data_IF_362010163767
#
_entry.id   IF_362010163767
#
_cell.length_a   1.000
_cell.length_b   1.000
_cell.length_c   1.000
_cell.angle_alpha   90.00
_cell.angle_beta   90.00
_cell.angle_gamma   90.00
#
_symmetry.space_group_name_H-M   'P 1'
#
loop_
_entity.id
_entity.type
_entity.pdbx_description
1 polymer ?
#
# COMPACT_ATOMS: atom_id res chain seq x y z
N UNK A 1 42.26 67.28 53.78
CA UNK A 1 42.32 65.86 53.03
C UNK A 1 41.31 64.91 53.11
N UNK A 2 40.64 64.31 54.46
CA UNK A 2 40.20 63.33 54.90
C UNK A 2 38.87 63.68 54.58
N UNK A 3 38.30 64.67 54.40
CA UNK A 3 36.69 65.35 54.29
C UNK A 3 36.51 65.54 52.86
N UNK A 4 37.77 65.92 51.84
CA UNK A 4 36.98 66.18 50.35
C UNK A 4 37.82 64.54 49.97
N UNK A 5 38.55 63.99 50.57
CA UNK A 5 38.69 62.31 50.16
C UNK A 5 37.15 61.72 50.12
N UNK A 6 36.51 61.66 51.60
CA UNK A 6 35.69 61.14 52.00
C UNK A 6 34.23 61.56 50.93
N UNK A 7 34.02 62.73 50.58
CA UNK A 7 33.06 63.36 49.82
C UNK A 7 32.98 62.45 48.36
N UNK A 8 34.67 62.25 47.99
CA UNK A 8 34.67 61.90 46.51
C UNK A 8 34.50 60.43 46.38
N UNK A 9 34.90 59.71 47.64
CA UNK A 9 34.39 58.45 47.71
C UNK A 9 32.84 57.67 47.91
N UNK A 10 32.34 58.55 48.54
CA UNK A 10 30.34 59.10 47.97
C UNK A 10 30.00 59.56 46.91
N UNK A 11 30.55 60.14 46.08
CA UNK A 11 30.02 60.68 44.66
C UNK A 11 30.20 59.08 43.87
N UNK A 12 31.80 59.01 44.17
CA UNK A 12 31.80 57.21 42.96
C UNK A 12 31.00 56.37 43.82
N UNK A 13 30.64 56.07 45.21
CA UNK A 13 29.18 55.03 45.45
C UNK A 13 28.30 55.57 45.20
N UNK A 14 27.70 56.49 44.91
CA UNK A 14 26.67 56.84 44.16
C UNK A 14 26.47 56.69 42.39
N UNK A 15 28.29 56.69 42.06
CA UNK A 15 27.89 56.56 40.19
C UNK A 15 27.81 55.25 40.46
N UNK A 16 28.49 54.73 41.36
CA UNK A 16 28.34 52.97 40.89
C UNK A 16 27.49 52.22 41.15
N UNK A 17 26.65 52.51 42.17
CA UNK A 17 24.92 52.29 42.69
C UNK A 17 24.16 52.83 41.50
N UNK A 18 24.39 54.05 40.82
CA UNK A 18 23.38 54.46 39.81
C UNK A 18 23.89 53.34 38.71
N UNK A 19 25.48 53.01 38.51
CA UNK A 19 25.71 51.65 37.44
C UNK A 19 24.87 50.63 37.29
N UNK A 20 25.65 50.02 38.55
CA UNK A 20 24.59 48.81 39.03
C UNK A 20 23.31 48.98 39.10
N UNK A 21 22.45 49.56 39.24
CA UNK A 21 20.69 49.53 39.17
C UNK A 21 20.38 49.46 37.16
N UNK A 22 21.45 50.31 36.72
CA UNK A 22 21.21 50.55 34.99
C UNK A 22 21.41 49.43 34.38
N UNK A 23 22.29 48.99 35.24
CA UNK A 23 23.05 47.19 34.29
C UNK A 23 21.93 46.30 34.68
N UNK A 24 21.81 46.30 36.02
CA UNK A 24 20.83 45.77 36.67
C UNK A 24 19.38 45.58 36.12
N UNK A 25 18.65 46.88 35.40
CA UNK A 25 17.67 46.97 34.58
C UNK A 25 17.65 46.25 33.01
N UNK A 26 18.97 46.73 32.70
CA UNK A 26 19.44 46.58 31.17
C UNK A 26 19.72 44.54 31.27
N UNK A 27 20.12 43.89 32.11
CA UNK A 27 19.49 42.27 32.27
C UNK A 27 18.62 42.02 32.63
N UNK A 28 17.49 42.54 33.46
CA UNK A 28 16.14 42.13 33.42
C UNK A 28 15.15 42.49 32.28
N UNK A 29 15.39 43.55 31.23
CA UNK A 29 15.12 44.13 30.05
C UNK A 29 15.44 42.53 29.26
N UNK A 30 16.72 42.48 28.86
CA UNK A 30 17.23 40.95 28.37
C UNK A 30 16.64 40.02 28.37
N UNK A 31 16.97 39.33 29.95
CA UNK A 31 16.18 38.36 30.56
C UNK A 31 14.31 38.15 29.98
N UNK A 32 13.84 39.67 30.29
CA UNK A 32 12.44 39.37 29.86
C UNK A 32 12.39 39.32 28.35
N UNK A 33 12.98 40.09 27.50
CA UNK A 33 12.82 39.67 26.13
C UNK A 33 13.28 38.38 25.34
N UNK A 34 14.74 37.50 25.98
CA UNK A 34 14.49 36.58 25.74
C UNK A 34 13.42 35.35 26.28
N UNK A 35 12.92 35.51 27.31
CA UNK A 35 11.69 34.60 28.04
C UNK A 35 10.26 35.06 26.95
N UNK A 36 9.76 36.26 26.65
CA UNK A 36 8.56 36.40 25.95
C UNK A 36 8.70 35.75 24.40
N UNK A 37 10.33 36.13 23.75
CA UNK A 37 10.49 35.28 22.60
C UNK A 37 10.55 34.06 22.52
N UNK A 38 11.26 33.15 24.12
CA UNK A 38 11.14 31.80 23.51
C UNK A 38 9.31 31.11 23.86
N UNK A 39 8.63 32.32 24.84
CA UNK A 39 7.04 31.24 24.94
C UNK A 39 6.51 31.77 23.50
N UNK A 40 6.71 33.15 22.55
CA UNK A 40 6.45 32.95 21.60
C UNK A 40 6.50 31.86 20.59
N UNK A 41 8.00 31.61 20.48
CA UNK A 41 8.12 30.39 20.05
C UNK A 41 7.73 29.26 19.97
N UNK A 42 7.59 29.10 21.78
CA UNK A 42 6.71 27.83 21.97
C UNK A 42 5.48 27.66 21.81
N UNK A 43 4.54 28.45 21.38
CA UNK A 43 3.10 29.04 21.29
C UNK A 43 3.18 28.63 19.49
N UNK A 44 3.89 28.85 18.85
CA UNK A 44 4.56 28.89 17.36
C UNK A 44 4.31 27.23 17.38
N UNK A 45 5.41 26.47 18.13
CA UNK A 45 5.64 25.35 17.84
C UNK A 45 4.05 24.29 18.14
N UNK A 46 3.60 24.90 19.61
CA UNK A 46 2.31 23.78 19.82
C UNK A 46 1.10 24.19 18.73
N UNK A 47 1.23 24.99 18.48
CA UNK A 47 0.15 25.30 17.23
C UNK A 47 0.42 24.44 15.44
N UNK A 48 1.75 24.52 15.55
CA UNK A 48 2.28 23.34 14.32
C UNK A 48 2.14 21.76 14.89
N UNK A 49 2.36 21.53 15.93
CA UNK A 49 2.04 20.00 16.51
C UNK A 49 0.28 20.23 16.36
N UNK A 50 -0.51 20.83 16.49
CA UNK A 50 -1.89 21.12 16.61
C UNK A 50 -2.24 20.61 15.03
N UNK A 51 -1.47 21.40 14.75
CA UNK A 51 -2.31 21.24 12.90
C UNK A 51 -1.40 19.95 12.19
N UNK A 52 -0.98 19.56 12.66
CA UNK A 52 -0.22 17.87 12.08
C UNK A 52 -0.96 16.88 12.29
N UNK A 53 -1.46 17.01 13.58
CA UNK A 53 -2.57 15.92 14.27
C UNK A 53 -3.77 16.11 14.01
N UNK A 54 -4.37 17.80 13.24
CA UNK A 54 -5.23 17.97 12.15
C UNK A 54 -5.53 17.15 11.49
N UNK A 55 -4.28 17.54 10.26
CA UNK A 55 -4.40 16.97 9.27
C UNK A 55 -4.20 14.92 9.57
N UNK A 56 -3.19 14.62 9.93
CA UNK A 56 -3.03 13.22 10.43
C UNK A 56 -4.66 12.78 10.49
N UNK A 57 -5.47 13.40 11.42
CA UNK A 57 -6.66 12.91 11.97
C UNK A 57 -7.62 12.87 10.67
N UNK A 58 -7.17 14.16 9.99
CA UNK A 58 -8.58 13.87 8.38
C UNK A 58 -7.63 13.14 7.36
N UNK A 59 -6.55 12.32 7.37
CA UNK A 59 -6.14 11.59 6.87
C UNK A 59 -6.45 9.89 7.25
N UNK A 60 -6.12 10.03 8.31
CA UNK A 60 -7.33 8.55 8.91
C UNK A 60 -8.50 8.59 8.66
N UNK A 61 -9.57 9.75 9.20
CA UNK A 61 -10.98 8.84 8.21
C UNK A 61 -11.04 9.22 7.12
N UNK A 62 -10.15 9.44 6.54
CA UNK A 62 -9.98 9.48 5.03
C UNK A 62 -10.17 7.80 4.31
N UNK A 63 -8.70 7.68 5.05
CA UNK A 63 -8.33 6.26 4.91
C UNK A 63 -9.64 5.01 4.96
N UNK A 64 -9.85 5.66 6.26
CA UNK A 64 -10.93 4.48 6.51
C UNK A 64 -12.60 4.29 5.91
N UNK A 65 -12.71 6.10 5.27
CA UNK A 65 -13.76 5.84 4.54
C UNK A 65 -13.45 4.95 3.19
N UNK A 66 -12.28 5.17 2.90
CA UNK A 66 -11.67 4.34 1.26
C UNK A 66 -11.66 3.12 1.74
N UNK A 67 -11.49 2.10 2.70
CA UNK A 67 -11.56 1.06 3.48
C UNK A 67 -12.74 0.20 3.56
N UNK A 68 -13.62 0.94 4.06
CA UNK A 68 -15.08 0.93 3.73
C UNK A 68 -15.34 0.58 2.71
N UNK A 69 -15.83 1.75 1.66
CA UNK A 69 -15.88 1.68 0.52
C UNK A 69 -15.38 0.10 -0.26
N UNK A 70 -13.98 -0.14 -0.13
CA UNK A 70 -13.62 -0.95 -0.79
C UNK A 70 -13.85 -2.87 -0.24
N UNK A 71 -14.13 -2.38 0.95
CA UNK A 71 -14.90 -4.16 1.89
C UNK A 71 -16.20 -4.04 1.02
N UNK A 72 -17.16 -2.78 0.74
CA UNK A 72 -18.28 -3.14 0.05
C UNK A 72 -18.42 -3.93 -1.17
N UNK A 73 -17.55 -2.77 -2.22
CA UNK A 73 -17.42 -3.06 -3.16
C UNK A 73 -17.00 -4.56 -3.44
N UNK A 74 -15.94 -4.68 -2.70
CA UNK A 74 -15.54 -6.70 -2.85
C UNK A 74 -16.76 -7.68 -2.12
N UNK A 75 -17.58 -6.93 -0.91
CA UNK A 75 -19.07 -7.87 -0.48
C UNK A 75 -19.98 -8.06 -1.97
N UNK A 76 -20.12 -6.84 -2.38
CA UNK A 76 -20.95 -6.83 -3.67
C UNK A 76 -20.35 -7.77 -5.20
N UNK A 77 -19.09 -7.67 -5.12
CA UNK A 77 -18.62 -8.61 -5.76
C UNK A 77 -18.92 -10.33 -5.42
N UNK A 78 -18.70 -10.62 -4.50
CA UNK A 78 -18.26 -11.80 -3.80
C UNK A 78 -20.06 -12.30 -3.91
N UNK A 79 -21.25 -11.46 -3.62
CA UNK A 79 -22.00 -11.39 -3.60
C UNK A 79 -22.82 -11.70 -5.43
N UNK A 80 -22.25 -10.83 -6.46
CA UNK A 80 -22.63 -11.32 -7.79
C UNK A 80 -22.02 -12.26 -8.21
N UNK A 81 -20.57 -12.92 -7.75
CA UNK A 81 -19.86 -14.30 -7.94
C UNK A 81 -21.01 -15.50 -7.36
N UNK A 82 -21.57 -14.95 -6.25
CA UNK A 82 -23.07 -16.02 -5.65
C UNK A 82 -23.90 -16.49 -6.69
N UNK A 83 -24.74 -15.19 -7.34
CA UNK A 83 -25.34 -15.49 -7.97
C UNK A 83 -25.23 -16.14 -9.22
N UNK A 84 -23.83 -15.66 -9.99
CA UNK A 84 -23.36 -16.28 -11.56
C UNK A 84 -23.01 -17.83 -10.83
N UNK A 85 -22.60 -18.51 -10.06
CA UNK A 85 -22.47 -19.55 -9.64
C UNK A 85 -23.91 -20.28 -9.56
N UNK A 86 -24.60 -19.70 -8.96
CA UNK A 86 -25.87 -20.30 -9.01
C UNK A 86 -26.78 -20.57 -10.14
N UNK A 87 -26.66 -19.47 -11.04
CA UNK A 87 -26.81 -19.00 -12.53
C UNK A 87 -26.58 -20.63 -12.89
N UNK A 88 -24.72 -20.72 -12.95
CA UNK A 88 -24.24 -21.62 -13.50
C UNK A 88 -25.05 -23.16 -13.60
N UNK A 89 -25.06 -23.40 -12.07
CA UNK A 89 -25.48 -24.43 -11.50
C UNK A 89 -27.44 -24.85 -11.83
N UNK A 90 -27.75 -23.38 -11.70
CA UNK A 90 -29.18 -23.90 -12.41
C UNK A 90 -29.31 -23.89 -13.88
N UNK A 91 -28.65 -23.42 -14.78
CA UNK A 91 -28.00 -23.92 -15.99
C UNK A 91 -28.12 -25.10 -16.78
N UNK A 92 -27.80 -26.12 -15.67
CA UNK A 92 -27.14 -27.54 -16.19
C UNK A 92 -28.12 -27.84 -17.45
N UNK A 93 -27.89 -28.13 -18.62
CA UNK A 93 -28.37 -29.41 -19.62
C UNK A 93 -28.54 -30.07 -18.95
N UNK A 94 -30.12 -30.90 -18.95
CA UNK A 94 -30.03 -32.28 -18.45
C UNK A 94 -30.19 -33.02 -19.69
N UNK A 95 -29.65 -34.23 -19.73
CA UNK A 95 -29.00 -34.85 -20.53
C UNK A 95 -30.61 -35.90 -21.08
N UNK A 96 -31.22 -35.79 -20.08
CA UNK A 96 -32.61 -36.67 -20.54
C UNK A 96 -33.50 -35.97 -21.65
N UNK A 97 -33.28 -34.17 -21.13
CA UNK A 97 -34.03 -33.30 -22.25
C UNK A 97 -33.78 -32.70 -23.16
N UNK A 98 -31.96 -33.09 -23.18
CA UNK A 98 -31.34 -32.59 -24.22
C UNK A 98 -31.41 -34.12 -25.58
N UNK A 99 -31.40 -35.15 -24.78
CA UNK A 99 -31.55 -36.36 -25.66
C UNK A 99 -33.14 -36.42 -26.34
N UNK A 100 -34.21 -36.12 -25.81
CA UNK A 100 -35.66 -36.11 -26.46
C UNK A 100 -35.40 -34.76 -26.92
N UNK A 101 -35.37 -33.91 -26.94
CA UNK A 101 -35.02 -32.58 -27.72
C UNK A 101 -34.42 -33.01 -29.18
N UNK A 102 -33.53 -33.95 -29.12
CA UNK A 102 -31.95 -34.34 -30.37
C UNK A 102 -33.53 -35.00 -30.97
N UNK A 103 -33.83 -36.49 -30.07
CA UNK A 103 -34.28 -37.48 -30.85
C UNK A 103 -36.17 -37.29 -31.40
N UNK A 104 -36.71 -35.96 -31.04
CA UNK A 104 -38.06 -35.28 -31.36
C UNK A 104 -37.82 -34.60 -33.01
N UNK A 105 -36.49 -33.76 -32.78
CA UNK A 105 -36.16 -32.51 -33.85
C UNK A 105 -35.03 -32.61 -34.65
N UNK A 106 -34.29 -34.03 -34.31
CA UNK A 106 -33.13 -34.61 -35.55
C UNK A 106 -33.30 -35.63 -35.79
N UNK A 107 -32.15 -36.34 -37.00
CA UNK A 107 -32.54 -37.58 -37.51
C UNK A 107 -30.67 -38.01 -37.43
N UNK A 108 -30.39 -38.31 -36.41
CA UNK A 108 -29.17 -39.06 -35.36
C UNK A 108 -29.16 -40.09 -36.48
N UNK A 109 -27.88 -40.74 -36.90
CA UNK A 109 -27.28 -41.84 -37.25
C UNK A 109 -26.74 -42.38 -36.39
N UNK A 110 -26.60 -42.59 -35.20
CA UNK A 110 -25.78 -42.59 -34.26
C UNK A 110 -26.04 -43.83 -32.86
N UNK A 111 -24.69 -44.19 -32.19
CA UNK A 111 -25.50 -45.05 -30.67
C UNK A 111 -25.87 -44.02 -29.79
N UNK A 112 -26.97 -44.15 -29.44
CA UNK A 112 -28.07 -43.21 -29.02
C UNK A 112 -27.42 -43.40 -27.22
N UNK A 113 -27.00 -45.03 -26.80
CA UNK A 113 -26.60 -44.95 -25.29
C UNK A 113 -25.51 -44.59 -24.95
N UNK A 114 -24.62 -44.62 -25.97
CA UNK A 114 -23.01 -44.36 -25.84
C UNK A 114 -22.96 -42.49 -26.07
N UNK A 115 -23.86 -41.95 -27.04
CA UNK A 115 -24.04 -40.33 -26.77
C UNK A 115 -24.31 -39.69 -25.40
N UNK A 116 -25.54 -40.46 -24.74
CA UNK A 116 -25.88 -40.13 -23.60
C UNK A 116 -24.94 -40.18 -22.25
N UNK A 117 -24.32 -41.24 -22.36
CA UNK A 117 -23.76 -41.74 -21.45
C UNK A 117 -22.04 -40.83 -21.28
N UNK A 118 -21.84 -40.61 -22.65
CA UNK A 118 -20.55 -39.30 -22.70
C UNK A 118 -21.12 -38.13 -22.58
N UNK A 119 -22.23 -37.91 -22.93
CA UNK A 119 -23.06 -36.08 -22.39
C UNK A 119 -23.11 -36.18 -20.72
N UNK A 120 -23.53 -37.48 -20.21
CA UNK A 120 -23.57 -37.58 -18.62
C UNK A 120 -22.31 -37.33 -17.89
N UNK A 121 -21.35 -37.87 -18.67
CA UNK A 121 -19.48 -37.66 -17.98
C UNK A 121 -19.23 -36.39 -18.16
N UNK A 122 -19.78 -35.52 -19.11
CA UNK A 122 -19.59 -34.35 -19.23
C UNK A 122 -20.26 -33.28 -18.17
N UNK A 123 -21.76 -33.63 -18.37
CA UNK A 123 -22.50 -33.31 -16.93
C UNK A 123 -21.84 -33.53 -15.56
N UNK A 124 -21.17 -34.95 -15.17
CA UNK A 124 -21.11 -35.06 -13.81
C UNK A 124 -19.58 -34.82 -14.06
N UNK A 125 -18.43 -33.98 -14.94
CA UNK A 125 -17.17 -33.77 -14.66
C UNK A 125 -16.26 -35.31 -14.77
N UNK A 126 -16.88 -36.13 -15.13
CA UNK A 126 -16.11 -37.19 -15.13
C UNK A 126 -14.81 -37.76 -16.48
N UNK A 127 -13.90 -38.27 -16.08
CA UNK A 127 -13.10 -38.56 -17.40
C UNK A 127 -13.91 -39.90 -17.77
N UNK A 128 -13.86 -39.83 -19.07
CA UNK A 128 -14.66 -40.77 -20.25
C UNK A 128 -13.78 -41.67 -20.17
N UNK A 129 -14.08 -42.90 -20.35
CA UNK A 129 -13.06 -44.17 -20.70
C UNK A 129 -11.90 -43.66 -21.87
N UNK A 130 -10.68 -44.41 -21.53
CA UNK A 130 -9.92 -44.65 -22.62
C UNK A 130 -10.13 -45.55 -24.01
N UNK A 131 -10.75 -46.71 -23.69
CA UNK A 131 -10.95 -47.07 -24.88
C UNK A 131 -12.32 -46.66 -25.56
N UNK A 132 -12.39 -45.53 -25.44
CA UNK A 132 -13.65 -44.50 -26.40
C UNK A 132 -13.46 -44.06 -27.25
N UNK A 133 -13.55 -44.33 -28.67
CA UNK A 133 -13.09 -43.69 -29.66
C UNK A 133 -14.54 -43.16 -30.38
N UNK A 134 -14.48 -42.04 -30.45
CA UNK A 134 -16.32 -41.39 -30.59
C UNK A 134 -16.02 -40.40 -31.82
N UNK A 135 -16.64 -40.89 -33.06
CA UNK A 135 -16.93 -39.87 -34.22
C UNK A 135 -18.09 -39.69 -34.46
N UNK A 136 -18.18 -38.35 -34.65
CA UNK A 136 -19.41 -37.26 -34.29
C UNK A 136 -19.33 -36.70 -36.14
N UNK A 137 -20.06 -37.46 -37.14
CA UNK A 137 -20.31 -36.88 -38.20
C UNK A 137 -21.90 -36.42 -38.51
N UNK A 138 -21.77 -34.54 -38.68
CA UNK A 138 -23.26 -33.78 -39.28
C UNK A 138 -23.54 -33.76 -40.16
N UNK A 139 -24.18 -34.36 -40.73
CA UNK A 139 -24.40 -33.77 -42.55
C UNK A 139 -25.71 -32.99 -42.58
N UNK A 140 -25.91 -31.70 -42.64
CA UNK A 140 -27.03 -31.02 -43.22
C UNK A 140 -27.96 -31.48 -44.20
N UNK A 141 -29.22 -32.31 -43.93
CA UNK A 141 -30.26 -32.89 -44.59
C UNK A 141 -30.89 -31.70 -45.00
N UNK A 142 -31.71 -31.34 -45.94
CA UNK A 142 -32.94 -30.37 -46.23
C UNK A 142 -33.65 -31.39 -47.05
N UNK A 143 -33.55 -32.85 -47.12
CA UNK A 143 -33.75 -33.37 -48.77
C UNK A 143 -34.96 -34.61 -47.89
N UNK A 144 -36.05 -35.16 -48.36
CA UNK A 144 -37.44 -35.87 -47.82
C UNK A 144 -37.64 -37.04 -47.61
N UNK A 145 -36.42 -37.60 -48.07
CA UNK A 145 -36.51 -39.07 -48.59
C UNK A 145 -35.98 -40.44 -47.42
N UNK A 146 -34.65 -39.33 -46.92
CA UNK A 146 -34.27 -40.34 -45.74
C UNK A 146 -34.73 -40.95 -44.32
N UNK A 147 -35.35 -42.25 -43.83
CA UNK A 147 -35.75 -42.67 -42.80
C UNK A 147 -34.97 -43.47 -42.23
N UNK A 148 -34.45 -43.08 -40.94
CA UNK A 148 -33.82 -43.07 -39.77
C UNK A 148 -34.43 -43.71 -38.57
N UNK A 149 -34.49 -44.98 -38.18
CA UNK A 149 -35.03 -45.60 -36.92
C UNK A 149 -35.43 -44.99 -35.83
N UNK A 150 -36.35 -44.78 -35.19
CA UNK A 150 -37.09 -44.01 -34.05
C UNK A 150 -36.54 -44.28 -33.03
N UNK A 151 -35.85 -42.94 -32.22
CA UNK A 151 -35.55 -42.93 -31.02
C UNK A 151 -36.69 -42.96 -30.37
N UNK A 152 -36.52 -43.83 -29.21
CA UNK A 152 -37.46 -44.42 -28.29
C UNK A 152 -37.72 -43.00 -26.91
N UNK A 153 -38.66 -42.54 -26.64
CA UNK A 153 -38.16 -41.29 -25.31
C UNK A 153 -37.38 -41.56 -23.91
N UNK A 154 -37.27 -41.38 -23.43
CA UNK A 154 -36.51 -42.18 -22.18
C UNK A 154 -37.28 -41.14 -21.09
N UNK A 155 -38.31 -41.87 -19.83
CA UNK A 155 -38.61 -41.60 -18.80
C UNK A 155 -37.85 -41.04 -17.72
N UNK A 156 -38.00 -39.70 -17.01
CA UNK A 156 -37.40 -39.13 -15.85
C UNK A 156 -37.49 -39.98 -15.16
N UNK A 157 -36.01 -39.97 -13.96
CA UNK A 157 -36.01 -40.63 -13.01
C UNK A 157 -36.99 -40.65 -11.65
N UNK A 158 -37.51 -40.74 -11.59
CA UNK A 158 -38.43 -40.81 -10.26
C UNK A 158 -37.95 -40.72 -8.72
N UNK A 159 -38.39 -39.28 -8.26
CA UNK A 159 -37.38 -38.65 -7.23
C UNK A 159 -38.37 -39.06 -6.21
N UNK A 160 -38.36 -40.16 -5.69
CA UNK A 160 -39.02 -41.26 -4.23
C UNK A 160 -38.38 -39.92 -2.82
N UNK A 161 -39.47 -39.07 -2.85
CA UNK A 161 -39.39 -38.14 -1.40
C UNK A 161 -39.45 -39.53 -0.52
N UNK A 162 -38.81 -40.42 -0.05
CA UNK A 162 -38.83 -40.93 1.26
C UNK A 162 -38.63 -40.16 2.80
N UNK A 163 -40.22 -39.50 3.16
CA UNK A 163 -39.96 -38.59 4.44
C UNK A 163 -40.24 -39.78 5.45
N UNK A 164 -39.43 -40.31 6.07
CA UNK A 164 -39.91 -41.04 7.82
C UNK A 164 -38.96 -40.52 8.56
N UNK A 165 -40.02 -40.35 9.58
CA UNK A 165 -39.52 -39.70 10.59
C UNK A 165 -39.51 -41.06 11.85
N UNK A 166 -38.89 -41.41 12.60
CA UNK A 166 -39.27 -41.40 14.10
C UNK A 166 -37.67 -41.84 14.65
N UNK A 167 -37.72 -41.25 15.88
CA UNK A 167 -37.05 -41.23 17.04
C UNK A 167 -36.55 -42.18 17.61
N UNK A 168 -35.25 -42.59 17.90
CA UNK A 168 -34.85 -42.63 19.88
C UNK A 168 -33.16 -42.91 19.82
N UNK A 169 -33.26 -41.95 20.52
CA UNK A 169 -32.32 -42.07 21.59
C UNK A 169 -32.10 -42.94 22.86
N UNK A 170 -31.31 -43.70 23.41
CA UNK A 170 -29.83 -42.81 24.36
C UNK A 170 -28.30 -42.69 24.76
N UNK A 171 -27.89 -42.05 24.98
CA UNK A 171 -27.15 -42.07 25.90
C UNK A 171 -25.36 -42.06 25.11
N UNK A 172 -24.61 -41.09 25.09
CA UNK A 172 -23.26 -40.40 25.78
C UNK A 172 -22.83 -41.26 26.93
N UNK A 173 -21.77 -41.57 27.12
CA UNK A 173 -20.48 -40.66 26.72
C UNK A 173 -19.26 -41.30 26.85
N UNK A 174 -18.29 -40.90 26.68
CA UNK A 174 -16.86 -40.88 27.07
C UNK A 174 -15.65 -40.67 25.94
N UNK A 175 -14.41 -39.80 25.99
CA UNK A 175 -13.25 -39.62 25.10
C UNK A 175 -12.00 -40.90 25.35
N UNK A 176 -11.34 -40.85 24.88
CA UNK A 176 -10.12 -41.20 24.94
C UNK A 176 -9.27 -41.90 25.46
N UNK A 177 -8.49 -42.92 25.01
CA UNK A 177 -6.45 -42.41 24.64
C UNK A 177 -6.01 -43.17 23.87
N UNK A 178 -5.26 -42.40 22.90
CA UNK A 178 -3.94 -42.99 22.55
C UNK A 178 -3.07 -44.81 22.39
N UNK A 179 -2.50 -44.75 21.60
CA UNK A 179 -1.13 -44.81 21.87
C UNK A 179 -0.16 -45.55 20.15
N UNK A 180 0.68 -44.43 19.65
CA UNK A 180 2.54 -44.94 19.29
C UNK A 180 2.48 -45.59 17.92
N UNK A 181 3.32 -45.26 16.89
CA UNK A 181 4.29 -44.34 16.67
C UNK A 181 4.21 -45.30 14.86
N UNK A 182 5.64 -44.62 14.80
CA UNK A 182 6.13 -43.50 14.23
C UNK A 182 6.94 -43.31 13.28
N UNK A 183 7.05 -41.72 12.60
CA UNK A 183 8.27 -41.78 11.60
C UNK A 183 8.72 -41.97 10.70
N UNK A 184 8.46 -41.17 9.64
CA UNK A 184 10.00 -41.21 8.54
C UNK A 184 9.78 -39.43 7.95
N UNK A 185 10.49 -38.72 8.47
CA UNK A 185 11.10 -37.23 8.00
C UNK A 185 12.20 -37.45 6.97
N UNK A 186 11.64 -36.77 5.72
CA UNK A 186 13.56 -36.91 5.27
C UNK A 186 13.19 -34.84 4.54
N UNK A 187 13.96 -34.40 5.18
CA UNK A 187 14.19 -33.37 4.38
C UNK A 187 15.34 -33.13 3.16
N UNK A 188 15.89 -32.27 2.36
CA UNK A 188 17.14 -32.14 1.50
C UNK A 188 16.64 -32.14 -0.16
N UNK A 189 17.14 -31.44 -0.68
CA UNK A 189 17.99 -30.31 -0.66
C UNK A 189 18.36 -29.28 -2.04
N UNK A 190 18.52 -28.29 -1.65
CA UNK A 190 19.50 -27.46 -2.60
C UNK A 190 20.46 -28.19 -3.74
N UNK A 191 20.64 -27.85 -4.82
CA UNK A 191 21.09 -27.46 -6.24
C UNK A 191 22.07 -26.17 -6.13
N UNK A 192 22.93 -25.50 -6.06
CA UNK A 192 23.83 -24.58 -6.16
C UNK A 192 24.37 -25.07 -7.65
N UNK A 193 24.93 -23.75 -7.85
CA UNK A 193 25.68 -24.09 -9.15
C UNK A 193 26.24 -22.58 -9.26
N UNK A 194 27.51 -22.02 -8.98
CA UNK A 194 28.36 -20.97 -9.04
C UNK A 194 28.50 -20.68 -10.76
N UNK A 195 27.72 -19.19 -11.09
CA UNK A 195 28.37 -18.41 -12.42
C UNK A 195 29.03 -16.97 -11.88
N UNK A 196 30.12 -17.20 -11.71
CA UNK A 196 31.04 -15.80 -11.83
C UNK A 196 30.87 -14.67 -12.89
N UNK A 197 29.96 -13.43 -12.47
CA UNK A 197 30.61 -12.42 -13.01
C UNK A 197 30.53 -11.56 -12.38
N UNK A 198 31.66 -10.73 -11.65
CA UNK A 198 32.15 -9.98 -10.84
C UNK A 198 32.04 -8.20 -11.85
N UNK A 199 30.73 -7.92 -11.89
CA UNK A 199 29.93 -6.54 -11.97
C UNK A 199 30.14 -5.90 -10.81
N UNK A 200 31.32 -5.04 -10.50
CA UNK A 200 31.32 -3.98 -9.62
C UNK A 200 30.57 -3.09 -9.45
N UNK A 201 29.29 -3.46 -8.79
CA UNK A 201 28.42 -2.21 -8.01
C UNK A 201 29.39 -1.01 -7.85
N UNK A 202 29.40 -0.18 -8.49
CA UNK A 202 30.02 1.20 -8.18
C UNK A 202 28.98 1.59 -7.49
N UNK A 203 28.61 1.41 -5.73
CA UNK A 203 27.94 1.73 -4.55
C UNK A 203 29.38 2.76 -4.31
N UNK A 204 28.33 4.37 -4.66
CA UNK A 204 28.95 5.13 -4.15
C UNK A 204 29.49 5.10 -2.82
N UNK A 205 30.53 5.21 -2.34
CA UNK A 205 30.93 5.28 -1.05
C UNK A 205 30.63 6.51 -0.05
N UNK A 206 29.30 6.85 -0.12
CA UNK A 206 28.87 8.33 0.65
C UNK A 206 28.90 8.03 2.08
N UNK A 207 29.44 8.94 2.46
CA UNK A 207 30.34 8.89 4.08
C UNK A 207 29.00 9.70 4.68
N UNK A 208 28.71 8.76 6.07
CA UNK A 208 27.83 9.30 6.79
C UNK A 208 28.44 10.65 7.31
N UNK A 209 27.47 11.56 7.53
CA UNK A 209 28.07 13.18 8.03
C UNK A 209 28.12 12.96 9.42
N UNK A 210 28.76 13.94 10.35
CA UNK A 210 28.78 13.92 11.62
C UNK A 210 27.74 14.13 12.47
N UNK A 211 27.21 15.21 11.76
CA UNK A 211 25.60 15.50 12.25
C UNK A 211 24.41 15.75 11.20
N UNK A 212 23.27 15.53 11.32
CA UNK A 212 22.24 15.50 10.36
C UNK A 212 21.97 17.46 10.66
N UNK A 213 21.37 17.62 9.27
CA UNK A 213 21.24 18.97 9.05
C UNK A 213 19.92 19.16 9.20
N UNK A 214 19.39 19.69 10.45
CA UNK A 214 18.07 19.64 10.79
C UNK A 214 16.92 20.42 10.01
N UNK A 215 17.15 21.50 9.86
CA UNK A 215 16.39 22.60 9.02
C UNK A 215 17.39 23.08 7.97
N UNK A 216 16.66 23.55 6.53
CA UNK A 216 17.33 24.55 5.58
C UNK A 216 18.22 25.85 5.73
N UNK A 217 19.09 26.03 5.32
CA UNK A 217 19.89 27.45 5.61
C UNK A 217 18.71 28.83 5.11
N UNK A 218 17.80 28.82 4.27
CA UNK A 218 17.06 29.96 4.22
C UNK A 218 15.81 28.98 4.34
N UNK A 219 14.69 29.82 4.91
CA UNK A 219 13.34 29.36 5.23
C UNK A 219 12.75 30.72 5.16
N UNK A 220 11.25 30.03 4.18
CA UNK A 220 10.19 31.06 3.52
C UNK A 220 9.12 30.60 4.81
N UNK A 221 8.98 31.83 4.81
CA UNK A 221 6.99 31.41 5.68
C UNK A 221 6.05 31.31 4.37
N UNK A 222 5.84 29.81 4.33
CA UNK A 222 5.15 28.87 3.71
C UNK A 222 3.87 28.47 4.89
N UNK A 223 2.51 28.51 4.30
CA UNK A 223 1.36 27.61 5.35
C UNK A 223 1.12 26.41 4.10
N UNK A 224 1.37 26.46 3.05
CA UNK A 224 1.04 25.62 2.35
C UNK A 224 1.02 24.11 2.51
N UNK A 225 0.31 23.44 3.02
CA UNK A 225 0.04 22.19 2.98
C UNK A 225 0.52 21.10 2.60
N UNK A 226 0.61 19.67 2.54
CA UNK A 226 1.53 18.36 1.76
C UNK A 226 -0.11 18.33 0.84
N UNK A 227 -0.16 16.83 0.16
CA UNK A 227 -1.01 16.90 -0.33
C UNK A 227 -1.53 15.68 0.19
N UNK A 228 -2.87 15.40 0.36
CA UNK A 228 -3.66 14.84 1.43
C UNK A 228 -3.73 13.22 0.69
N UNK A 229 -3.39 12.71 1.42
CA UNK A 229 -2.64 10.97 1.67
C UNK A 229 -3.81 10.17 0.69
N UNK A 230 -5.34 10.54 0.61
CA UNK A 230 -6.21 9.77 -0.03
C UNK A 230 -6.05 10.24 -1.98
N UNK A 231 -4.82 11.13 -2.19
CA UNK A 231 -4.40 11.53 -3.52
C UNK A 231 -3.86 10.30 -3.80
N UNK A 232 -4.64 9.28 -4.80
CA UNK A 232 -3.86 8.24 -5.87
C UNK A 232 -2.61 8.64 -6.75
N UNK A 233 -1.75 8.54 -6.08
CA UNK A 233 -0.79 8.72 -7.75
C UNK A 233 -0.91 8.43 -8.69
N UNK A 234 -0.72 9.65 -9.69
CA UNK A 234 -1.29 9.46 -11.01
C UNK A 234 -0.75 8.38 -12.02
N UNK A 235 0.87 8.05 -11.58
CA UNK A 235 0.96 6.82 -12.32
C UNK A 235 1.47 6.11 -11.33
N UNK A 236 1.62 4.51 -11.45
CA UNK A 236 2.10 3.32 -10.43
C UNK A 236 3.84 3.62 -10.93
N UNK A 237 4.50 3.23 -10.03
CA UNK A 237 5.36 2.92 -9.41
C UNK A 237 6.30 2.59 -11.09
N UNK A 238 5.67 1.36 -11.30
CA UNK A 238 6.24 0.34 -12.70
C UNK A 238 5.97 1.25 -13.85
N UNK A 239 5.35 2.23 -13.61
CA UNK A 239 4.46 2.83 -15.24
C UNK A 239 5.79 3.83 -15.37
N UNK A 240 6.12 4.81 -14.00
CA UNK A 240 7.07 5.62 -13.59
C UNK A 240 8.00 5.51 -13.67
N UNK A 241 8.73 4.15 -13.56
CA UNK A 241 10.13 3.52 -14.15
C UNK A 241 10.10 2.97 -15.77
N UNK A 242 9.29 2.32 -16.06
CA UNK A 242 8.98 2.31 -17.59
C UNK A 242 8.91 3.48 -18.54
N UNK A 243 8.87 4.89 -18.13
CA UNK A 243 9.09 6.00 -18.67
C UNK A 243 10.41 6.62 -18.79
N UNK A 244 11.55 5.71 -17.91
CA UNK A 244 12.92 6.60 -18.02
C UNK A 244 13.47 6.07 -18.94
N UNK A 245 13.91 7.26 -19.68
CA UNK A 245 15.50 6.78 -20.22
C UNK A 245 16.52 5.76 -19.86
N UNK A 246 16.86 4.76 -20.86
CA UNK A 246 18.22 4.06 -20.73
C UNK A 246 19.40 5.17 -20.71
N UNK A 247 20.48 4.88 -19.81
CA UNK A 247 20.79 3.96 -18.96
C UNK A 247 20.79 4.16 -17.70
N UNK A 248 19.58 4.92 -16.95
CA UNK A 248 19.00 5.49 -15.49
C UNK A 248 18.17 4.18 -15.14
N UNK A 249 18.34 3.96 -13.44
CA UNK A 249 17.92 2.61 -12.95
C UNK A 249 17.13 3.67 -11.59
N UNK A 250 15.84 3.04 -11.36
CA UNK A 250 15.03 4.07 -10.80
C UNK A 250 15.53 4.04 -9.57
N UNK A 251 16.22 3.15 -9.02
CA UNK A 251 16.31 3.34 -7.07
C UNK A 251 17.78 3.90 -7.25
N UNK A 252 18.32 4.31 -7.94
CA UNK A 252 19.57 5.46 -8.23
C UNK A 252 18.93 6.84 -8.24
N UNK A 253 17.91 6.72 -8.56
CA UNK A 253 17.14 8.43 -8.11
C UNK A 253 16.71 9.22 -7.30
N UNK A 254 17.20 10.32 -6.92
CA UNK A 254 16.25 11.18 -5.69
C UNK A 254 14.91 10.90 -5.59
N UNK A 255 14.59 10.28 -4.03
CA UNK A 255 13.59 10.33 -3.52
C UNK A 255 12.12 11.28 -4.27
N UNK A 256 12.60 12.86 -3.84
CA UNK A 256 11.61 13.64 -4.63
C UNK A 256 11.65 13.79 -5.97
N UNK A 257 12.54 13.15 -6.83
CA UNK A 257 12.53 12.81 -8.09
C UNK A 257 11.12 12.13 -8.22
N UNK A 258 11.54 10.48 -7.60
CA UNK A 258 10.84 9.65 -7.87
C UNK A 258 9.32 9.59 -7.33
N UNK A 259 9.01 10.72 -6.37
CA UNK A 259 7.69 11.07 -5.96
C UNK A 259 6.90 12.06 -7.08
N UNK A 260 7.82 13.24 -7.81
CA UNK A 260 7.24 14.06 -8.75
C UNK A 260 6.84 12.96 -9.74
N UNK A 261 7.40 11.75 -9.91
CA UNK A 261 7.61 11.28 -11.77
C UNK A 261 6.19 10.14 -11.35
N UNK A 262 5.46 9.93 -9.69
CA UNK A 262 4.50 8.64 -9.71
C UNK A 262 3.30 10.09 -9.88
N UNK A 263 3.18 11.51 -9.71
CA UNK A 263 2.96 12.22 -9.94
C UNK A 263 2.35 12.77 -11.20
N UNK A 264 3.25 11.90 -12.43
CA UNK A 264 2.73 12.31 -13.64
C UNK A 264 3.77 12.95 -14.57
N UNK A 265 4.64 13.46 -13.50
CA UNK A 265 5.47 14.46 -14.20
C UNK A 265 7.08 13.34 -15.20
N UNK A 266 7.22 13.71 -16.09
CA UNK A 266 8.54 12.89 -16.52
C UNK A 266 10.01 13.42 -16.14
N UNK A 267 10.69 12.44 -15.87
CA UNK A 267 12.52 12.85 -15.21
C UNK A 267 12.49 14.19 -15.91
N UNK A 268 12.53 13.96 -17.18
CA UNK A 268 13.15 15.88 -17.23
C UNK A 268 12.49 16.71 -16.82
N UNK A 269 10.72 16.51 -16.71
CA UNK A 269 9.97 17.43 -16.56
C UNK A 269 10.39 17.80 -14.45
N UNK A 270 10.50 16.63 -13.91
CA UNK A 270 10.95 16.54 -12.56
C UNK A 270 12.10 17.43 -12.44
N UNK A 271 13.22 16.94 -12.69
CA UNK A 271 14.20 17.12 -12.43
C UNK A 271 14.40 18.97 -12.55
N UNK A 272 13.78 19.79 -13.60
CA UNK A 272 13.07 20.77 -13.97
C UNK A 272 12.82 21.56 -12.83
N UNK A 273 11.50 21.11 -12.52
CA UNK A 273 10.84 21.44 -11.16
C UNK A 273 11.39 21.81 -10.09
N UNK A 274 12.42 20.48 -9.72
CA UNK A 274 13.01 20.47 -8.65
C UNK A 274 14.13 21.69 -8.61
N UNK A 275 14.51 22.06 -9.63
CA UNK A 275 15.74 23.41 -9.77
C UNK A 275 15.00 24.84 -9.96
N UNK A 276 14.12 24.69 -9.98
CA UNK A 276 13.11 25.83 -10.01
C UNK A 276 12.44 26.27 -8.80
N UNK A 277 12.77 27.86 -8.47
CA UNK A 277 12.46 28.09 -6.92
C UNK A 277 10.95 27.96 -6.52
N UNK A 278 10.30 27.10 -6.15
CA UNK A 278 9.30 27.08 -6.18
C UNK A 278 8.51 26.05 -5.04
N UNK A 279 7.18 26.36 -4.57
CA UNK A 279 6.81 25.12 -3.23
C UNK A 279 6.73 23.79 -3.43
N UNK A 280 7.39 22.61 -4.35
CA UNK A 280 7.35 21.56 -4.67
C UNK A 280 6.47 20.37 -3.53
N UNK A 281 6.79 20.97 -2.40
CA UNK A 281 6.06 19.70 -1.46
C UNK A 281 4.72 19.59 -0.94
N UNK A 282 3.96 20.54 -1.77
CA UNK A 282 2.77 20.75 -1.87
C UNK A 282 1.99 19.20 -2.77
N UNK A 283 2.94 18.60 -3.77
CA UNK A 283 3.21 17.48 -4.66
C UNK A 283 2.88 16.28 -3.54
N UNK A 284 3.87 16.34 -2.19
CA UNK A 284 4.03 15.40 -1.10
C UNK A 284 2.68 14.95 -0.73
N UNK A 285 2.85 13.28 -0.62
CA UNK A 285 2.08 13.12 0.59
C UNK A 285 2.75 13.35 2.20
N UNK A 286 1.99 13.24 3.03
CA UNK A 286 2.67 13.19 4.48
C UNK A 286 3.34 12.76 4.03
N UNK A 287 3.27 11.43 4.31
CA UNK A 287 4.11 10.21 4.64
C UNK A 287 5.42 10.02 3.59
N UNK A 288 5.29 10.27 2.80
CA UNK A 288 6.58 10.53 1.63
C UNK A 288 7.21 12.30 1.83
N UNK A 289 6.65 13.07 2.17
CA UNK A 289 7.65 14.02 2.53
C UNK A 289 8.02 14.04 3.43
N UNK A 290 7.59 13.29 4.98
CA UNK A 290 8.80 12.98 6.09
C UNK A 290 9.50 12.35 5.80
N UNK A 291 9.18 11.06 5.08
CA UNK A 291 10.46 10.02 4.82
C UNK A 291 11.21 10.88 3.37
N UNK A 292 11.36 11.57 2.56
CA UNK A 292 12.11 12.84 2.11
C UNK A 292 12.90 13.73 3.01
N UNK A 293 12.50 14.17 3.61
CA UNK A 293 12.77 15.20 5.05
C UNK A 293 13.74 14.47 5.52
N UNK A 294 13.37 13.48 6.15
CA UNK A 294 14.25 12.89 6.94
C UNK A 294 15.51 12.43 6.39
N UNK A 295 15.34 11.51 4.77
CA UNK A 295 16.52 11.51 4.33
C UNK A 295 17.38 12.42 3.54
N UNK A 296 16.57 13.69 3.92
CA UNK A 296 17.42 14.60 3.45
C UNK A 296 18.44 15.47 4.59
N UNK A 297 17.58 15.64 5.88
CA UNK A 297 17.98 15.86 7.18
C UNK A 297 19.78 14.84 7.10
N UNK A 298 19.20 13.69 7.16
CA UNK A 298 20.40 12.75 7.93
C UNK A 298 21.89 12.60 6.98
N UNK A 299 21.47 12.86 5.74
CA UNK A 299 22.45 13.46 5.04
C UNK A 299 22.96 14.37 4.19
N UNK A 300 22.04 15.72 4.85
CA UNK A 300 22.63 17.35 4.51
C UNK A 300 22.27 17.44 3.29
N UNK A 301 21.39 17.23 2.84
CA UNK A 301 20.82 17.62 1.20
C UNK A 301 19.79 18.34 0.98
N UNK A 302 19.01 19.15 2.49
CA UNK A 302 17.97 19.81 2.32
C UNK A 302 18.31 21.44 1.77
N UNK A 303 19.46 21.43 1.15
CA UNK A 303 20.03 22.28 0.26
C UNK A 303 20.29 22.28 -0.94
N UNK A 304 20.22 20.71 -1.14
CA UNK A 304 20.41 20.13 -2.93
C UNK A 304 18.69 21.02 -3.72
N UNK A 305 18.01 21.04 -3.47
CA UNK A 305 16.46 21.22 -4.00
C UNK A 305 15.93 22.67 -3.12
N UNK A 306 15.62 23.57 -4.04
CA UNK A 306 14.87 24.41 -3.78
C UNK A 306 13.75 24.24 -2.76
N UNK A 307 12.81 23.43 -3.05
CA UNK A 307 11.58 23.16 -2.12
C UNK A 307 11.24 23.23 -0.73
N UNK A 308 13.04 22.28 0.01
CA UNK A 308 12.57 22.19 1.54
C UNK A 308 12.67 23.88 1.69
N UNK A 309 12.99 24.62 1.75
CA UNK A 309 12.84 26.16 2.50
C UNK A 309 11.26 26.52 2.63
N UNK A 310 10.44 25.94 1.71
CA UNK A 310 9.33 26.59 1.57
C UNK A 310 8.16 25.57 2.50
N UNK A 311 9.07 24.66 2.81
CA UNK A 311 8.18 23.19 3.60
C UNK A 311 7.79 23.99 5.36
N UNK A 312 6.74 23.72 5.70
CA UNK A 312 6.45 24.09 7.14
C UNK A 312 7.29 23.53 7.77
N UNK A 313 6.93 24.21 9.45
CA UNK A 313 7.84 23.81 10.09
C UNK A 313 7.18 22.50 11.07
N UNK A 314 6.40 22.34 10.83
CA UNK A 314 5.42 20.62 11.37
C UNK A 314 6.17 19.72 10.62
N UNK A 315 6.78 19.07 9.70
CA UNK A 315 7.01 18.42 8.93
C UNK A 315 8.13 18.52 9.14
N UNK A 316 9.05 19.02 8.93
CA UNK A 316 11.02 19.01 9.98
C UNK A 316 10.72 18.09 11.12
N UNK A 317 9.78 19.06 12.38
CA UNK A 317 9.37 18.78 13.70
C UNK A 317 8.91 16.67 13.61
N UNK A 318 8.20 16.26 12.38
CA UNK A 318 7.50 14.75 12.08
C UNK A 318 9.15 14.21 11.47
N UNK A 319 9.39 14.92 10.52
CA UNK A 319 10.90 14.20 10.02
C UNK A 319 12.13 13.85 11.31
N UNK A 320 12.06 14.79 12.20
CA UNK A 320 13.49 14.77 13.64
C UNK A 320 12.71 13.20 14.61
N UNK A 321 11.26 13.07 14.68
CA UNK A 321 10.87 12.72 15.48
C UNK A 321 10.95 11.05 14.56
N UNK A 322 10.80 11.05 13.23
CA UNK A 322 11.06 9.70 12.59
C UNK A 322 13.01 9.59 12.72
N UNK A 323 13.52 10.27 12.51
CA UNK A 323 14.70 10.05 12.70
C UNK A 323 15.47 9.55 14.27
N UNK A 324 14.79 9.70 15.44
CA UNK A 324 14.79 9.57 16.87
C UNK A 324 14.42 7.99 16.82
N UNK A 325 13.48 7.79 15.92
CA UNK A 325 12.68 6.54 15.90
C UNK A 325 13.92 5.48 15.26
N UNK A 326 14.58 6.10 14.27
CA UNK A 326 15.04 5.12 13.86
C UNK A 326 16.31 4.52 14.23
N UNK A 327 16.87 5.47 14.77
CA UNK A 327 18.25 5.96 15.63
C UNK A 327 17.70 4.82 16.76
N UNK A 328 17.20 4.72 17.66
CA UNK A 328 16.34 3.87 18.66
C UNK A 328 16.51 2.19 18.04
N UNK A 329 15.75 2.31 16.71
CA UNK A 329 16.09 0.88 16.05
C UNK A 329 17.63 0.46 15.59
N UNK A 330 18.15 1.27 15.46
CA UNK A 330 19.60 1.35 14.97
C UNK A 330 19.41 1.03 13.26
N UNK A 331 18.72 1.81 12.69
CA UNK A 331 18.08 1.68 11.04
C UNK A 331 18.66 3.08 10.37
N UNK A 332 19.55 3.12 9.68
CA UNK A 332 19.69 4.12 9.47
C UNK A 332 18.77 4.63 7.85
N UNK A 333 19.11 5.67 7.69
CA UNK A 333 17.83 6.30 6.28
C UNK A 333 18.62 6.22 4.90
N UNK A 334 18.05 5.46 3.99
CA UNK A 334 18.70 5.37 2.53
C UNK A 334 19.34 6.47 2.26
N UNK A 335 20.39 6.78 1.80
CA UNK A 335 21.00 7.59 0.71
C UNK A 335 19.85 7.69 -0.62
#
# INVERSE_FOLDING_TARGET
QSRQDALKAQDQLHAVKLSYEFDRAHWESERQQSADAATYTAERYQDDVKELVHEHNANKRGLQEEVSKLRQELEDSQAYQRILDRRARESHCDVTDLMNFLGNHATLACNWVRLRDLLQHYQDRTPVPQSWQTVIATTASDDPLYQPGAFTSLDPPDNQDDESKHEDNPDSPSDPPSKRRSSRRRSSGSSSTPSDSKRASKRSSHKVPVAPQLRPLERVEDSSSCLPERTSPVWSVDKARGSLPGPIVWDDLRLDVQRLMCSGVFLKGAVSWLQEDRPVHTRFCQDDLVEMSSRMMFWNKLNESHWPKYVSERYYLAAEALLDDMEEQKVQPLF
#
